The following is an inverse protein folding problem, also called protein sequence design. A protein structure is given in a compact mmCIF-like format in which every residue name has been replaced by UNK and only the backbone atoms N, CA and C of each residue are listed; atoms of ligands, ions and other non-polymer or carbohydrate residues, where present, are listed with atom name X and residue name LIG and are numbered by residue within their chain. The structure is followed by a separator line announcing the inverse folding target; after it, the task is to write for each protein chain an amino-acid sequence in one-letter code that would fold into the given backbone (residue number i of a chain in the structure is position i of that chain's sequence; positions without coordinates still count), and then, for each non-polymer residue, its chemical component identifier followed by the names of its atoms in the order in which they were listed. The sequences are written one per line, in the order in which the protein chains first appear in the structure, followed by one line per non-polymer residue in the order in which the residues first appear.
data_IF_139896086724
#
_entry.id   IF_139896086724
#
_cell.length_a   1.000
_cell.length_b   1.000
_cell.length_c   1.000
_cell.angle_alpha   90.00
_cell.angle_beta   90.00
_cell.angle_gamma   90.00
#
_symmetry.space_group_name_H-M   'P 1'
#
loop_
_entity.id
_entity.type
_entity.pdbx_description
1 polymer ?
#
# COMPACT_ATOMS: atom_id res chain seq x y z
N UNK A 1 32.77 -105.13 4.66
CA UNK A 1 33.36 -104.20 3.99
C UNK A 1 32.95 -103.78 2.90
N UNK A 2 32.22 -104.71 1.80
CA UNK A 2 31.46 -104.14 0.67
C UNK A 2 29.98 -103.39 1.15
N UNK A 3 29.31 -104.05 2.17
CA UNK A 3 28.08 -103.71 2.07
C UNK A 3 28.43 -102.54 3.30
N UNK A 4 29.41 -101.95 3.61
CA UNK A 4 29.69 -100.31 4.21
C UNK A 4 30.18 -99.50 3.43
N UNK A 5 30.81 -99.77 2.64
CA UNK A 5 30.52 -99.01 1.15
C UNK A 5 29.89 -98.77 0.43
N UNK A 6 28.80 -99.78 0.71
CA UNK A 6 27.82 -99.60 -0.30
C UNK A 6 26.90 -98.20 0.02
N UNK A 7 26.99 -98.59 1.69
CA UNK A 7 25.71 -97.59 2.26
C UNK A 7 26.41 -96.08 2.48
N UNK A 8 28.21 -96.26 2.16
CA UNK A 8 28.56 -94.51 2.30
C UNK A 8 28.43 -94.32 0.78
N UNK A 9 28.47 -95.40 0.00
CA UNK A 9 28.30 -94.30 -1.27
C UNK A 9 26.85 -94.02 -1.75
N UNK A 10 25.69 -94.48 -0.99
CA UNK A 10 24.21 -93.83 -1.12
C UNK A 10 24.13 -92.95 -0.08
N UNK A 11 24.87 -92.79 1.23
CA UNK A 11 24.56 -91.33 1.83
C UNK A 11 25.68 -91.05 1.16
N UNK A 12 26.95 -90.44 0.32
CA UNK A 12 27.05 -89.79 -0.43
C UNK A 12 26.16 -89.38 -1.67
N UNK A 13 25.71 -90.15 -2.62
CA UNK A 13 24.73 -89.89 -3.50
C UNK A 13 23.26 -89.04 -2.86
N UNK A 14 22.77 -89.25 -1.66
CA UNK A 14 21.86 -88.66 -1.17
C UNK A 14 22.15 -87.37 -0.70
N UNK A 15 23.53 -87.20 -0.12
CA UNK A 15 23.93 -86.23 0.18
C UNK A 15 24.33 -85.44 -0.80
N UNK A 16 24.91 -85.64 -2.11
CA UNK A 16 24.94 -84.79 -3.08
C UNK A 16 23.71 -84.45 -4.05
N UNK A 17 22.53 -85.39 -3.87
CA UNK A 17 21.14 -84.57 -4.36
C UNK A 17 20.86 -83.42 -3.58
N UNK A 18 20.72 -83.25 -1.81
CA UNK A 18 20.91 -82.86 -0.91
C UNK A 18 21.57 -81.22 -1.50
N UNK A 19 22.62 -81.59 -1.67
CA UNK A 19 23.63 -80.45 -2.10
C UNK A 19 23.18 -79.62 -3.48
N UNK A 20 22.62 -80.52 -4.13
CA UNK A 20 22.41 -79.64 -5.51
C UNK A 20 20.46 -79.67 -5.42
N UNK A 21 20.34 -80.00 -4.57
CA UNK A 21 18.65 -79.34 -4.39
C UNK A 21 18.42 -77.76 -3.80
N UNK A 22 19.48 -77.96 -2.69
CA UNK A 22 20.56 -76.30 -1.55
C UNK A 22 20.77 -75.27 -2.73
N UNK A 23 21.20 -75.62 -3.62
CA UNK A 23 22.38 -75.02 -4.29
C UNK A 23 21.19 -74.33 -5.88
N UNK A 24 20.24 -75.32 -6.02
CA UNK A 24 19.24 -74.81 -6.57
C UNK A 24 17.99 -73.64 -6.54
N UNK A 25 18.15 -74.05 -4.91
CA UNK A 25 17.14 -73.13 -4.06
C UNK A 25 18.09 -71.88 -3.39
N UNK A 26 19.03 -71.99 -3.30
CA UNK A 26 19.81 -70.84 -2.86
C UNK A 26 20.34 -70.00 -4.12
N UNK A 27 20.13 -70.39 -5.42
CA UNK A 27 20.65 -69.69 -6.63
C UNK A 27 18.56 -69.26 -7.27
N UNK A 28 17.79 -69.63 -6.99
CA UNK A 28 16.44 -68.86 -7.07
C UNK A 28 16.40 -67.87 -5.71
N UNK A 29 16.88 -68.25 -5.06
CA UNK A 29 16.32 -67.04 -3.53
C UNK A 29 17.34 -65.89 -4.14
N UNK A 30 18.88 -66.05 -4.74
CA UNK A 30 19.61 -65.38 -5.34
C UNK A 30 19.09 -64.69 -5.99
N UNK A 31 18.31 -64.73 -6.90
CA UNK A 31 17.26 -64.81 -8.27
C UNK A 31 16.41 -63.17 -7.81
N UNK A 32 15.71 -64.01 -6.74
CA UNK A 32 14.79 -63.02 -5.97
C UNK A 32 14.85 -62.08 -5.20
N UNK A 33 15.92 -62.05 -4.44
CA UNK A 33 16.38 -61.32 -3.89
C UNK A 33 16.88 -60.06 -4.83
N UNK A 34 17.64 -60.14 -5.79
CA UNK A 34 18.27 -59.44 -6.93
C UNK A 34 16.87 -58.65 -7.29
N UNK A 35 15.90 -59.57 -7.37
CA UNK A 35 14.65 -58.63 -8.13
C UNK A 35 14.01 -57.68 -7.15
N UNK A 36 13.72 -58.36 -5.93
CA UNK A 36 13.14 -57.63 -4.60
C UNK A 36 14.31 -56.09 -4.53
N UNK A 37 15.44 -55.99 -4.64
CA UNK A 37 15.86 -54.96 -4.82
C UNK A 37 15.88 -54.18 -5.61
N UNK A 38 15.69 -54.43 -7.26
CA UNK A 38 15.35 -53.66 -8.00
C UNK A 38 13.78 -53.02 -8.02
N UNK A 39 13.07 -53.65 -7.42
CA UNK A 39 11.87 -53.64 -6.94
C UNK A 39 11.61 -52.24 -6.22
N UNK A 40 12.57 -52.53 -4.24
CA UNK A 40 12.50 -51.74 -3.79
C UNK A 40 13.64 -50.71 -4.26
N UNK A 41 14.35 -50.40 -5.21
CA UNK A 41 15.04 -48.98 -5.75
C UNK A 41 13.92 -48.53 -6.74
N UNK A 42 13.19 -48.89 -7.56
CA UNK A 42 12.38 -48.55 -8.16
C UNK A 42 11.20 -47.58 -7.79
N UNK A 43 10.98 -48.66 -6.13
CA UNK A 43 9.68 -47.50 -5.13
C UNK A 43 10.56 -46.72 -4.61
N UNK A 44 11.54 -46.57 -4.30
CA UNK A 44 12.01 -45.55 -3.51
C UNK A 44 12.23 -44.50 -4.79
N UNK A 45 12.51 -44.65 -5.95
CA UNK A 45 12.52 -43.79 -7.09
C UNK A 45 11.03 -43.15 -7.02
N UNK A 46 10.35 -43.53 -7.29
CA UNK A 46 8.76 -43.50 -7.21
C UNK A 46 8.27 -42.79 -6.52
N UNK A 47 8.48 -43.18 -5.14
CA UNK A 47 8.75 -42.63 -3.86
C UNK A 47 8.96 -41.12 -3.56
N UNK A 48 10.40 -41.17 -4.03
CA UNK A 48 10.95 -39.56 -4.04
C UNK A 48 10.31 -38.90 -4.83
N UNK A 49 10.14 -38.99 -6.30
CA UNK A 49 9.34 -37.87 -7.46
C UNK A 49 7.78 -37.61 -7.11
N UNK A 50 7.15 -38.35 -6.31
CA UNK A 50 5.70 -38.51 -5.62
C UNK A 50 5.63 -37.15 -4.02
N UNK A 51 6.99 -37.16 -3.54
CA UNK A 51 7.19 -36.66 -2.37
C UNK A 51 7.83 -34.83 -3.06
N UNK A 52 8.54 -35.07 -4.46
CA UNK A 52 8.83 -33.90 -4.55
C UNK A 52 7.34 -32.98 -5.43
N UNK A 53 6.70 -33.68 -6.12
CA UNK A 53 5.31 -33.68 -6.59
C UNK A 53 4.48 -32.69 -5.64
N UNK A 54 4.68 -33.78 -4.94
CA UNK A 54 3.86 -33.30 -3.36
C UNK A 54 4.33 -31.80 -2.69
N UNK A 55 5.69 -31.90 -2.39
CA UNK A 55 5.92 -30.51 -1.88
C UNK A 55 5.75 -29.45 -2.56
N UNK A 56 5.76 -29.42 -4.32
CA UNK A 56 5.75 -28.73 -5.35
C UNK A 56 3.83 -28.14 -5.18
N UNK A 57 3.13 -28.83 -5.01
CA UNK A 57 1.67 -28.69 -4.75
C UNK A 57 1.69 -28.05 -3.36
N UNK A 58 1.64 -28.70 -2.00
CA UNK A 58 1.79 -27.85 -1.21
C UNK A 58 2.31 -26.39 -1.37
N UNK A 59 3.66 -26.19 -1.83
CA UNK A 59 4.36 -24.81 -2.01
C UNK A 59 3.50 -23.97 -2.78
N UNK A 60 2.47 -24.67 -3.70
CA UNK A 60 1.73 -23.49 -4.70
C UNK A 60 0.36 -23.57 -4.28
N UNK A 61 -0.25 -24.27 -3.21
CA UNK A 61 -1.19 -24.25 -2.58
C UNK A 61 -1.10 -23.30 -1.28
N UNK A 62 -0.08 -23.46 -0.65
CA UNK A 62 0.54 -22.42 0.58
C UNK A 62 0.66 -20.56 -0.05
N UNK A 63 1.12 -20.49 -1.39
CA UNK A 63 1.47 -19.43 -1.71
C UNK A 63 -0.20 -18.83 -2.58
N UNK A 64 -0.68 -19.91 -3.16
CA UNK A 64 -2.28 -19.27 -3.51
C UNK A 64 -3.47 -19.03 -1.81
N UNK A 65 -3.21 -19.63 -0.81
CA UNK A 65 -3.86 -19.46 0.46
C UNK A 65 -3.37 -18.01 0.60
N UNK A 66 -1.94 -17.76 0.88
CA UNK A 66 -1.60 -16.29 1.08
C UNK A 66 -1.78 -15.49 0.33
N UNK A 67 -1.84 -15.31 -1.26
CA UNK A 67 -2.16 -14.66 -1.68
C UNK A 67 -4.09 -14.58 -1.51
N UNK A 68 -4.70 -15.34 -1.28
CA UNK A 68 -6.22 -15.37 -0.93
C UNK A 68 -6.53 -14.58 0.13
N UNK A 69 -5.46 -15.08 1.18
CA UNK A 69 -5.97 -14.65 2.30
C UNK A 69 -5.42 -12.89 2.51
N UNK A 70 -4.56 -12.33 1.70
CA UNK A 70 -4.23 -10.70 0.89
C UNK A 70 -5.40 -10.47 0.49
N UNK A 71 -5.99 -11.35 -0.25
CA UNK A 71 -7.30 -10.41 -1.68
C UNK A 71 -8.41 -10.81 -0.58
N UNK A 72 -8.36 -11.75 0.63
CA UNK A 72 -10.26 -11.60 1.25
C UNK A 72 -9.92 -10.68 2.48
N UNK A 73 -8.77 -10.33 3.08
CA UNK A 73 -8.68 -8.64 3.87
C UNK A 73 -9.22 -7.24 3.01
N UNK A 74 -8.86 -8.03 1.81
CA UNK A 74 -10.07 -6.82 0.96
C UNK A 74 -10.93 -7.09 0.58
N UNK A 75 -11.95 -7.60 1.12
CA UNK A 75 -13.29 -7.79 0.79
C UNK A 75 -13.98 -8.57 1.87
N UNK A 76 -14.30 -7.12 2.46
CA UNK A 76 -15.57 -6.58 3.44
C UNK A 76 -16.77 -7.28 3.05
N UNK A 77 -17.43 -8.51 3.76
CA UNK A 77 -18.67 -9.05 4.19
C UNK A 77 -19.61 -8.30 4.29
N UNK A 78 -20.47 -7.99 3.42
CA UNK A 78 -21.93 -6.87 4.24
C UNK A 78 -22.72 -7.96 4.70
N UNK A 79 -23.30 -8.03 5.87
CA UNK A 79 -24.29 -8.57 6.37
C UNK A 79 -25.37 -8.25 6.14
N UNK A 80 -26.36 -8.07 5.35
CA UNK A 80 -27.96 -7.94 5.86
C UNK A 80 -28.88 -8.44 6.27
N UNK A 81 -28.45 -8.46 7.57
CA UNK A 81 -29.30 -9.70 8.52
C UNK A 81 -31.03 -8.78 8.14
N UNK A 82 -32.20 -9.43 7.89
CA UNK A 82 -33.77 -9.03 7.45
C UNK A 82 -34.30 -8.34 8.60
N UNK A 83 -33.61 -7.44 9.85
CA UNK A 83 -33.95 -6.60 10.91
C UNK A 83 -33.93 -5.13 9.96
N UNK A 84 -33.09 -4.91 8.79
CA UNK A 84 -33.24 -3.39 8.58
C UNK A 84 -32.15 -2.87 8.69
N UNK A 85 -31.03 -2.98 9.29
CA UNK A 85 -29.55 -2.67 9.19
C UNK A 85 -28.30 -2.95 8.09
N UNK A 86 -28.82 -2.09 6.86
CA UNK A 86 -27.84 -2.35 5.96
C UNK A 86 -26.03 -1.51 6.33
N UNK A 87 -25.19 -2.14 7.15
CA UNK A 87 -23.86 -2.26 7.27
C UNK A 87 -23.57 -2.34 6.09
N UNK A 88 -22.77 -0.98 5.48
CA UNK A 88 -22.17 -1.21 4.37
C UNK A 88 -20.65 -1.77 3.66
N UNK A 89 -20.12 -2.36 2.82
CA UNK A 89 -19.18 -2.73 2.37
C UNK A 89 -18.12 -1.69 1.95
N UNK A 90 -16.38 -2.08 2.48
CA UNK A 90 -16.11 -0.88 2.17
C UNK A 90 -14.89 -2.03 0.86
N UNK A 91 -14.13 -1.75 -0.20
CA UNK A 91 -13.20 -1.98 -0.66
C UNK A 91 -12.10 -1.16 -1.27
N UNK A 92 -10.98 -1.16 -0.57
CA UNK A 92 -9.74 -0.49 -0.48
C UNK A 92 -9.09 -0.96 -1.54
N UNK A 93 -9.01 -0.63 -2.84
CA UNK A 93 -7.37 -1.02 -3.51
C UNK A 93 -6.43 -0.37 -3.47
N UNK A 94 -5.21 -1.00 -3.09
CA UNK A 94 -4.08 -0.14 -2.76
C UNK A 94 -3.17 -0.75 -4.04
N UNK A 95 -2.33 0.94 -4.34
CA UNK A 95 -1.73 0.17 -5.93
C UNK A 95 -0.33 0.37 -5.05
N UNK A 96 1.02 0.31 -6.02
CA UNK A 96 1.76 0.14 -5.36
C UNK A 96 2.26 1.79 -6.44
N UNK A 97 3.26 2.68 -5.54
CA UNK A 97 3.92 4.07 -6.41
C UNK A 97 4.51 3.61 -7.23
N UNK A 98 5.44 4.08 -7.77
CA UNK A 98 6.98 4.37 -8.19
C UNK A 98 7.54 4.24 -6.96
N UNK A 99 8.20 4.69 -5.80
CA UNK A 99 8.96 4.34 -4.70
C UNK A 99 8.48 3.06 -3.81
N UNK A 100 7.71 2.38 -4.36
CA UNK A 100 7.42 1.03 -3.51
C UNK A 100 6.33 1.20 -2.46
N UNK A 101 5.55 1.97 -2.11
CA UNK A 101 4.98 2.56 -1.21
C UNK A 101 3.59 2.40 -1.54
N UNK A 102 2.54 1.74 -0.68
CA UNK A 102 0.95 0.87 -0.82
C UNK A 102 0.38 2.65 -0.70
N UNK A 103 -0.09 2.93 -1.78
CA UNK A 103 -1.29 3.84 -1.57
C UNK A 103 -2.82 4.02 -2.42
N UNK A 104 -3.87 4.37 -1.71
CA UNK A 104 -5.44 3.17 -1.47
C UNK A 104 -5.74 4.24 -2.82
N UNK A 105 -5.69 3.41 -4.11
CA UNK A 105 -6.30 3.80 -5.68
C UNK A 105 -8.26 4.55 -5.48
N UNK A 106 -8.87 4.32 -4.17
CA UNK A 106 -10.37 4.28 -4.33
C UNK A 106 -10.73 4.34 -3.18
N UNK A 107 -11.75 5.46 -2.63
CA UNK A 107 -12.63 5.36 -1.33
C UNK A 107 -13.87 5.76 -2.05
N UNK A 108 -14.57 4.09 -1.62
CA UNK A 108 -16.20 4.17 -1.89
C UNK A 108 -16.66 4.24 -0.15
N UNK A 109 -17.68 5.35 -0.06
CA UNK A 109 -18.28 5.50 1.01
C UNK A 109 -19.40 5.11 0.98
N UNK A 110 -19.77 4.44 2.49
CA UNK A 110 -21.15 3.64 2.84
C UNK A 110 -21.88 4.44 3.64
N UNK A 111 -23.11 4.59 3.86
CA UNK A 111 -24.33 5.27 4.23
C UNK A 111 -24.71 4.73 5.55
N UNK A 112 -24.58 5.85 7.05
CA UNK A 112 -24.73 5.06 8.16
C UNK A 112 -26.23 5.35 8.94
N UNK A 113 -26.85 5.00 9.32
CA UNK A 113 -28.43 4.95 9.83
C UNK A 113 -28.36 4.96 11.16
N UNK A 114 -28.01 5.80 11.67
CA UNK A 114 -27.86 6.95 12.87
C UNK A 114 -29.64 7.78 13.40
N UNK A 115 -30.34 6.32 13.90
CA UNK A 115 -31.47 7.09 14.27
C UNK A 115 -32.55 7.80 13.18
N UNK A 116 -32.40 6.94 12.18
CA UNK A 116 -33.69 7.73 10.53
C UNK A 116 -32.98 8.47 10.23
N UNK A 117 -31.82 8.73 10.15
CA UNK A 117 -31.59 9.94 9.15
C UNK A 117 -29.98 9.27 8.32
N UNK A 118 -30.14 9.13 7.43
CA UNK A 118 -28.82 8.83 6.20
C UNK A 118 -28.04 9.89 6.51
N UNK A 119 -26.57 9.54 7.10
CA UNK A 119 -25.48 10.31 6.71
C UNK A 119 -24.13 9.51 6.25
N UNK A 120 -24.14 10.03 5.35
CA UNK A 120 -22.94 9.95 4.83
C UNK A 120 -21.57 10.04 5.17
N UNK A 121 -20.55 9.34 5.68
CA UNK A 121 -19.08 10.37 6.49
C UNK A 121 -18.29 8.80 5.88
N UNK A 122 -17.38 9.85 5.62
CA UNK A 122 -15.81 8.79 5.61
C UNK A 122 -15.09 9.08 6.15
N UNK A 123 -14.58 7.93 7.32
CA UNK A 123 -13.70 8.20 8.59
C UNK A 123 -12.54 7.71 8.11
N UNK A 124 -11.22 8.13 8.39
CA UNK A 124 -9.77 8.04 8.05
C UNK A 124 -9.24 7.83 9.43
N UNK A 125 -8.92 7.17 9.84
CA UNK A 125 -7.18 7.16 10.89
C UNK A 125 -6.16 6.67 10.23
N UNK A 126 -5.19 7.15 10.04
CA UNK A 126 -3.98 7.34 9.19
C UNK A 126 -2.66 8.45 10.22
N UNK A 127 -1.67 7.88 9.88
CA UNK A 127 -0.31 8.83 10.27
C UNK A 127 -0.18 9.91 9.49
N UNK A 128 -0.52 9.44 7.88
CA UNK A 128 -0.70 10.75 7.23
C UNK A 128 -1.38 10.33 5.93
N UNK A 129 -1.92 11.14 5.43
CA UNK A 129 -3.36 11.08 4.45
C UNK A 129 -2.90 12.08 3.37
N UNK A 130 -2.46 11.54 2.49
CA UNK A 130 -1.70 12.33 1.25
C UNK A 130 -2.16 12.21 -0.23
N UNK A 131 -2.70 13.50 -1.06
CA UNK A 131 -2.89 13.02 -2.50
C UNK A 131 -1.29 12.80 -2.87
N UNK A 132 -1.22 12.14 -3.83
CA UNK A 132 0.41 11.44 -4.43
C UNK A 132 -0.17 11.14 -5.80
N UNK A 133 0.86 12.55 -6.65
CA UNK A 133 0.32 12.22 -7.49
C UNK A 133 1.86 11.94 -8.57
N UNK A 134 1.66 10.55 -8.95
CA UNK A 134 3.01 9.99 -9.99
C UNK A 134 2.49 10.49 -11.40
N UNK A 135 2.88 11.64 -12.09
CA UNK A 135 3.03 11.91 -13.46
C UNK A 135 3.75 10.91 -13.95
N UNK A 136 3.33 9.82 -14.71
CA UNK A 136 4.33 8.87 -15.42
C UNK A 136 5.86 9.24 -15.50
N UNK A 137 6.90 8.56 -14.90
CA UNK A 137 8.19 9.28 -14.53
C UNK A 137 8.36 10.31 -13.90
N UNK A 138 7.68 11.09 -13.88
CA UNK A 138 8.12 12.24 -13.51
C UNK A 138 8.12 12.72 -11.41
N UNK A 139 8.83 13.69 -11.02
CA UNK A 139 9.20 13.78 -9.37
C UNK A 139 7.30 13.15 -8.89
N UNK A 140 7.34 12.73 -7.96
CA UNK A 140 6.53 13.01 -6.60
C UNK A 140 5.83 14.02 -6.23
N UNK A 141 4.73 14.73 -6.64
CA UNK A 141 4.29 15.89 -5.94
C UNK A 141 2.78 15.58 -5.29
N UNK A 142 2.94 15.81 -3.72
CA UNK A 142 1.84 15.38 -2.83
C UNK A 142 1.36 17.30 -2.66
N UNK A 143 0.11 17.98 -3.86
CA UNK A 143 -0.79 19.26 -3.29
C UNK A 143 -1.59 19.56 -1.71
N UNK A 144 -1.95 18.04 -1.28
CA UNK A 144 -2.35 17.75 -0.55
C UNK A 144 -2.07 17.03 0.79
N UNK A 145 -1.92 17.25 2.00
CA UNK A 145 -1.51 16.29 3.00
C UNK A 145 -1.52 16.84 4.52
N UNK A 146 -2.35 15.97 5.10
CA UNK A 146 -2.79 15.88 6.23
C UNK A 146 -2.33 15.01 7.49
N UNK A 147 -0.92 15.29 8.14
CA UNK A 147 -0.27 15.00 9.22
C UNK A 147 0.41 15.34 10.17
N UNK A 148 0.46 14.90 11.43
CA UNK A 148 0.94 15.47 12.68
C UNK A 148 -0.29 16.30 13.56
N UNK A 149 -1.79 16.67 13.00
CA UNK A 149 -2.64 17.27 13.36
C UNK A 149 -2.57 18.70 12.53
N UNK A 150 -1.78 18.70 11.45
CA UNK A 150 -1.91 19.86 10.40
C UNK A 150 -2.39 19.63 8.77
N UNK A 151 -2.72 20.45 8.18
CA UNK A 151 -3.27 20.63 6.61
C UNK A 151 -2.38 21.17 6.18
N UNK A 152 -1.56 20.60 5.18
CA UNK A 152 -0.57 21.35 4.29
C UNK A 152 -1.12 21.27 2.95
N UNK A 153 -1.02 22.47 2.31
CA UNK A 153 -2.01 22.45 0.34
C UNK A 153 -0.74 23.27 -0.38
N UNK A 154 -0.41 23.29 -1.07
CA UNK A 154 0.36 23.24 -2.32
C UNK A 154 -0.28 24.61 -2.80
N UNK A 155 0.40 24.69 -4.17
CA UNK A 155 -0.55 26.44 -5.05
C UNK A 155 -1.84 25.41 -4.76
N UNK A 156 -3.09 26.01 -4.94
CA UNK A 156 -4.93 25.52 -5.03
C UNK A 156 -5.30 26.62 -6.00
N UNK A 157 -6.31 25.78 -6.41
CA UNK A 157 -7.57 26.74 -7.07
C UNK A 157 -8.97 26.65 -6.51
N UNK A 158 -8.94 27.68 -5.96
CA UNK A 158 -10.08 27.94 -4.75
C UNK A 158 -11.51 28.65 -6.05
N UNK A 159 -12.74 28.13 -6.31
CA UNK A 159 -13.67 28.82 -7.53
C UNK A 159 -14.25 30.04 -5.80
N UNK A 160 -14.40 28.97 -4.90
CA UNK A 160 -15.11 30.25 -3.94
C UNK A 160 -14.77 29.97 -2.42
N UNK A 161 -14.17 30.69 -1.80
CA UNK A 161 -13.51 30.30 -0.70
C UNK A 161 -14.47 31.58 0.43
N UNK A 162 -15.02 30.83 1.71
CA UNK A 162 -15.13 31.76 2.87
C UNK A 162 -14.27 31.06 4.25
N UNK A 163 -13.53 32.48 4.15
CA UNK A 163 -12.64 31.45 5.88
C UNK A 163 -13.53 32.52 7.34
N UNK A 164 -14.28 32.15 8.18
CA UNK A 164 -14.33 32.97 9.37
C UNK A 164 -13.59 33.56 10.00
N UNK A 165 -12.24 33.27 9.81
CA UNK A 165 -11.37 33.34 10.88
C UNK A 165 -9.85 33.03 10.39
N UNK A 166 -8.80 33.67 10.16
CA UNK A 166 -8.10 33.46 9.38
C UNK A 166 -6.66 33.92 10.22
N UNK A 167 -5.23 33.37 10.49
CA UNK A 167 -4.31 33.52 11.54
C UNK A 167 -2.97 33.58 10.64
N UNK A 168 -2.62 35.26 10.34
CA UNK A 168 -1.56 34.83 8.76
C UNK A 168 -0.41 35.28 9.65
N UNK A 169 0.83 33.99 9.25
CA UNK A 169 2.16 34.57 9.75
C UNK A 169 2.89 35.19 9.20
N UNK A 170 2.60 35.69 7.93
CA UNK A 170 3.73 36.70 7.11
C UNK A 170 2.72 38.11 6.63
N UNK A 171 1.92 37.37 5.50
CA UNK A 171 1.27 38.77 4.33
C UNK A 171 0.11 37.99 3.80
N UNK A 172 -0.39 38.27 3.29
CA UNK A 172 -1.57 38.19 2.16
C UNK A 172 -0.95 39.59 0.65
N UNK A 173 -0.72 38.72 -0.34
CA UNK A 173 -0.31 39.92 -0.95
C UNK A 173 -1.04 39.06 -2.53
N UNK A 174 -1.33 40.43 -3.65
CA UNK A 174 -1.20 40.14 -5.24
C UNK A 174 -0.25 39.84 -5.29
N UNK A 175 0.41 39.05 -6.47
CA UNK A 175 1.29 38.43 -7.21
C UNK A 175 2.30 39.32 -7.88
N UNK A 176 1.96 40.23 -8.08
CA UNK A 176 2.24 41.43 -8.78
C UNK A 176 2.46 42.59 -7.74
N UNK A 177 2.54 42.55 -6.56
CA UNK A 177 3.27 43.37 -5.69
C UNK A 177 4.10 43.87 -5.52
N UNK A 178 4.76 45.07 -6.01
CA UNK A 178 6.26 45.38 -5.48
C UNK A 178 5.99 47.09 -4.84
N UNK A 179 6.73 47.44 -3.95
CA UNK A 179 6.68 48.14 -3.20
C UNK A 179 6.74 49.45 -3.36
N UNK A 180 5.40 50.33 -3.60
CA UNK A 180 5.68 51.58 -3.78
C UNK A 180 5.21 52.03 -5.71
N UNK A 181 5.27 50.83 -5.90
CA UNK A 181 4.91 51.07 -7.56
C UNK A 181 3.88 49.55 -7.87
N UNK A 182 3.09 48.97 -7.77
CA UNK A 182 2.10 47.69 -8.19
C UNK A 182 1.62 47.10 -6.98
N UNK A 183 -0.01 46.76 -7.27
CA UNK A 183 -0.48 45.63 -6.78
C UNK A 183 -0.98 46.16 -5.13
N UNK A 184 -1.14 45.20 -3.98
CA UNK A 184 -1.24 45.46 -2.90
C UNK A 184 -0.68 44.46 -1.91
N UNK A 185 -0.72 44.89 -0.47
CA UNK A 185 0.01 43.68 0.24
C UNK A 185 -0.98 44.30 1.70
N UNK A 186 -1.18 42.88 2.56
CA UNK A 186 -1.38 43.28 4.22
C UNK A 186 -0.65 42.66 4.64
N UNK A 187 0.59 43.07 6.00
CA UNK A 187 1.32 42.86 6.44
C UNK A 187 0.54 41.96 7.88
N UNK A 188 1.27 41.37 8.37
CA UNK A 188 1.22 41.19 9.92
C UNK A 188 1.66 41.96 10.80
N UNK A 189 2.42 43.07 10.29
CA UNK A 189 2.77 43.86 11.02
C UNK A 189 1.56 45.64 11.32
N UNK A 190 0.27 45.03 10.58
CA UNK A 190 -0.67 46.14 10.53
C UNK A 190 -0.64 47.32 9.16
N UNK A 191 0.64 46.51 8.31
CA UNK A 191 0.58 47.92 7.11
C UNK A 191 0.11 47.17 5.92
N UNK A 192 -0.93 47.92 5.52
CA UNK A 192 -1.40 48.13 4.40
C UNK A 192 -1.22 48.72 3.23
N UNK A 193 -0.90 48.21 2.55
CA UNK A 193 -0.39 49.06 1.14
C UNK A 193 -1.01 48.52 -0.47
N UNK A 194 -1.55 49.80 -0.68
CA UNK A 194 -2.44 49.51 -2.45
C UNK A 194 -1.47 50.66 -3.35
N UNK A 195 -0.98 49.94 -4.27
CA UNK A 195 -0.45 50.85 -5.29
C UNK A 195 -1.13 50.21 -7.09
N UNK A 196 -0.90 51.82 -7.62
CA UNK A 196 -1.75 51.41 -8.83
C UNK A 196 -0.49 51.49 -9.89
N UNK A 197 -0.45 50.57 -10.69
CA UNK A 197 0.42 50.50 -11.79
C UNK A 197 0.21 51.38 -13.20
N UNK A 198 -1.15 52.04 -12.65
CA UNK A 198 -1.68 52.63 -14.41
C UNK A 198 -0.92 54.46 -14.40
N UNK A 199 -0.76 54.99 -15.47
CA UNK A 199 -0.76 56.11 -15.69
C UNK A 199 -1.97 57.04 -14.66
N UNK A 200 -1.48 57.71 -14.09
CA UNK A 200 -2.50 58.39 -12.87
C UNK A 200 -2.56 57.70 -11.83
N UNK A 201 -1.83 56.63 -11.84
CA UNK A 201 -1.87 55.46 -10.21
C UNK A 201 -1.86 56.65 -9.38
N UNK A 202 -2.06 56.43 -8.20
CA UNK A 202 -1.22 56.92 -6.74
C UNK A 202 -1.15 55.74 -5.90
N UNK A 203 -0.60 56.07 -4.69
CA UNK A 203 -0.36 54.97 -3.81
C UNK A 203 -1.12 55.08 -2.75
N UNK A 204 -1.58 53.99 -1.27
CA UNK A 204 -2.50 54.23 -0.78
C UNK A 204 -1.81 53.23 0.37
N UNK A 205 -1.11 53.86 1.66
CA UNK A 205 -1.34 52.99 2.91
C UNK A 205 -1.18 53.22 4.38
N UNK A 206 -2.16 52.28 4.59
CA UNK A 206 -2.58 52.54 5.99
C UNK A 206 -1.76 51.78 7.01
N UNK A 207 -1.61 52.14 8.62
CA UNK A 207 -1.05 50.93 9.44
C UNK A 207 -1.40 51.96 10.62
N UNK A 208 -0.80 51.52 11.73
CA UNK A 208 -1.05 51.96 13.29
C UNK A 208 -1.11 53.58 13.41
N UNK A 209 -0.31 54.29 12.50
CA UNK A 209 -0.69 55.55 12.92
C UNK A 209 -1.83 56.57 12.23
N UNK A 210 -2.39 55.20 11.15
CA UNK A 210 -3.14 56.26 10.18
C UNK A 210 -3.16 55.96 8.76
N UNK A 211 -3.93 56.62 7.96
CA UNK A 211 -3.56 56.24 6.32
C UNK A 211 -3.57 57.83 5.80
N UNK A 212 -2.90 57.38 4.66
CA UNK A 212 -2.27 58.07 4.08
C UNK A 212 -2.18 57.88 2.22
N UNK A 213 -2.78 58.71 1.17
CA UNK A 213 -3.09 58.55 0.16
C UNK A 213 -2.10 59.91 -0.94
N UNK A 214 -1.26 59.34 -1.44
CA UNK A 214 -0.90 60.13 -2.50
C UNK A 214 -1.21 60.27 -4.13
N UNK A 215 -0.46 60.76 -4.75
CA UNK A 215 -0.60 61.31 -6.29
C UNK A 215 0.20 60.59 -6.99
N UNK A 216 0.22 59.84 -8.34
CA UNK A 216 1.31 59.48 -9.72
C UNK A 216 2.86 60.47 -9.55
N UNK A 217 2.84 61.46 -8.57
CA UNK A 217 4.12 62.78 -8.52
C UNK A 217 4.82 62.07 -7.09
N UNK A 218 3.68 61.07 -5.82
CA UNK A 218 4.34 60.70 -4.76
C UNK A 218 4.16 61.71 -3.41
N UNK A 219 3.14 62.81 -4.11
CA UNK A 219 3.01 64.35 -3.25
C UNK A 219 1.40 63.81 -2.15
N UNK A 220 1.72 63.91 -1.51
CA UNK A 220 0.62 63.60 -0.04
C UNK A 220 -0.66 64.38 -0.78
N UNK A 221 -1.27 63.61 -0.62
CA UNK A 221 -3.02 64.33 -1.16
C UNK A 221 -4.13 64.39 -0.37
N UNK A 222 -4.48 63.42 0.56
CA UNK A 222 -4.74 62.85 1.52
C UNK A 222 -4.31 62.20 3.08
N UNK A 223 -4.76 62.83 4.30
CA UNK A 223 -3.70 61.87 5.41
C UNK A 223 -5.18 61.73 6.62
N UNK A 224 -5.54 60.52 7.05
CA UNK A 224 -5.97 60.93 8.44
C UNK A 224 -5.49 59.94 9.45
N UNK A 225 -5.52 60.12 10.30
CA UNK A 225 -4.85 59.73 12.06
C UNK A 225 -3.59 60.46 11.92
N UNK A 226 -2.81 59.93 12.92
CA UNK A 226 -1.33 60.88 13.59
C UNK A 226 -1.67 62.48 13.99
N UNK A 227 -2.65 62.02 14.92
CA UNK A 227 -3.58 63.53 16.00
C UNK A 227 -2.21 64.28 16.25
N UNK A 228 -1.12 63.93 16.41
CA UNK A 228 0.36 63.87 16.90
C UNK A 228 1.36 64.49 16.43
N UNK A 229 0.68 64.81 14.48
CA UNK A 229 1.89 66.05 13.54
C UNK A 229 1.30 67.13 13.48
#
# INVERSE_FOLDING_TARGET
MVQEQMTRATQNEAMARTVTQLTASVGENTGRVTELREVVTTNLASTASSIQQLSASVASANDATTKNTVAIQQTATAYADTAGKLAAMYTVKLQVNANGQYVMAAIAAGIENVGGVLQSQILMSADRFALVNTLAGGAVSTPFVAQNGQLFLGQTFIQDGTITNAKIGSYISSTNYIAGQSGWILNKDGTFEINSPLAGGGKQVINGQGGKVYDERGQLRYQWGNLAA
#
